data_IF_812146462740
#
_entry.id   IF_812146462740
#
_cell.length_a   1.000
_cell.length_b   1.000
_cell.length_c   1.000
_cell.angle_alpha   90.00
_cell.angle_beta   90.00
_cell.angle_gamma   90.00
#
_symmetry.space_group_name_H-M   'P 1'
#
loop_
_entity.id
_entity.type
_entity.pdbx_description
1 polymer ?
#
# COMPACT_ATOMS: atom_id res chain seq x y z
N UNK A 1 -20.18 25.74 -14.40
CA UNK A 1 -20.16 25.77 -14.12
C UNK A 1 -19.84 25.67 -13.25
N UNK A 2 -19.41 25.42 -13.05
CA UNK A 2 -18.45 25.28 -12.09
C UNK A 2 -18.03 24.48 -11.89
N UNK A 3 -18.91 24.04 -11.78
CA UNK A 3 -18.69 22.75 -11.40
C UNK A 3 -17.92 22.05 -10.94
N UNK A 4 -17.61 22.07 -11.41
CA UNK A 4 -16.24 21.07 -11.75
C UNK A 4 -15.56 21.32 -10.43
N UNK A 5 -15.64 22.22 -10.17
CA UNK A 5 -14.58 22.03 -9.13
C UNK A 5 -14.96 21.44 -7.94
N UNK A 6 -16.19 20.91 -8.11
CA UNK A 6 -16.69 20.00 -6.95
C UNK A 6 -15.77 18.99 -6.74
N UNK A 7 -14.87 18.38 -7.88
CA UNK A 7 -14.39 17.20 -7.98
C UNK A 7 -13.02 17.38 -6.62
N UNK A 8 -12.85 18.65 -6.68
CA UNK A 8 -11.42 19.11 -6.40
C UNK A 8 -11.61 18.69 -4.79
N UNK A 9 -13.13 18.80 -4.49
CA UNK A 9 -13.15 18.34 -3.11
C UNK A 9 -13.21 17.19 -2.32
N UNK A 10 -12.48 16.19 -3.49
CA UNK A 10 -12.23 15.19 -3.24
C UNK A 10 -11.21 14.44 -2.54
N UNK A 11 -10.71 15.59 -1.96
CA UNK A 11 -9.25 15.53 -1.40
C UNK A 11 -9.54 14.71 0.36
N UNK A 12 -8.42 13.45 0.63
CA UNK A 12 -8.44 12.67 1.38
C UNK A 12 -7.93 13.74 2.38
N UNK A 13 -8.87 13.61 3.75
CA UNK A 13 -8.65 13.95 4.99
C UNK A 13 -7.15 13.51 5.75
N UNK A 14 -6.60 12.65 5.13
CA UNK A 14 -5.38 12.21 5.56
C UNK A 14 -4.51 11.42 4.60
N UNK A 15 -3.89 12.62 3.65
CA UNK A 15 -3.10 12.02 2.70
C UNK A 15 -1.94 11.87 3.15
N UNK A 16 -1.21 11.04 2.57
CA UNK A 16 0.13 10.66 2.77
C UNK A 16 1.32 11.59 2.07
N UNK A 17 1.87 12.01 3.66
CA UNK A 17 3.03 13.00 3.19
C UNK A 17 4.22 12.65 2.47
N UNK A 18 5.12 13.46 2.37
CA UNK A 18 6.28 13.27 1.68
C UNK A 18 7.00 12.49 2.55
N UNK A 19 6.98 12.54 3.97
CA UNK A 19 7.74 12.60 4.97
C UNK A 19 7.70 10.56 5.19
N UNK A 20 6.23 10.49 5.11
CA UNK A 20 5.70 9.12 5.08
C UNK A 20 6.53 8.52 4.38
N UNK A 21 6.06 8.85 3.14
CA UNK A 21 6.33 8.23 1.58
C UNK A 21 7.49 7.88 1.90
N UNK A 22 8.57 8.71 2.05
CA UNK A 22 9.97 8.49 2.06
C UNK A 22 10.36 7.45 3.04
N UNK A 23 9.61 7.15 4.31
CA UNK A 23 9.55 6.32 5.47
C UNK A 23 9.34 5.06 5.15
N UNK A 24 8.51 4.85 3.83
CA UNK A 24 7.90 3.47 3.52
C UNK A 24 8.68 3.17 2.61
N UNK A 25 9.43 3.99 1.44
CA UNK A 25 10.05 3.37 0.69
C UNK A 25 11.23 3.07 1.07
N UNK A 26 11.86 3.67 1.91
CA UNK A 26 12.94 3.62 2.00
C UNK A 26 12.95 1.92 3.39
N UNK A 27 12.19 1.89 3.83
CA UNK A 27 12.19 0.58 4.62
C UNK A 27 11.43 -0.08 4.07
N UNK A 28 10.62 -0.35 2.81
CA UNK A 28 10.48 -1.52 2.25
C UNK A 28 11.14 -1.60 0.92
N UNK A 29 11.59 -0.30 0.27
CA UNK A 29 12.54 -0.96 -1.05
C UNK A 29 11.96 -1.55 -2.45
N UNK A 30 10.48 -2.16 -1.86
CA UNK A 30 10.01 -2.25 -3.36
C UNK A 30 8.72 -3.49 -2.57
N UNK A 31 8.55 -4.12 -3.61
CA UNK A 31 7.16 -4.81 -3.26
C UNK A 31 7.62 -5.74 -1.63
N UNK A 32 6.99 -5.35 -1.18
CA UNK A 32 6.95 -6.62 0.13
C UNK A 32 6.35 -7.73 0.75
N UNK A 33 5.44 -7.95 -1.06
CA UNK A 33 5.00 -9.58 -1.30
C UNK A 33 5.80 -10.98 -0.46
N UNK A 34 6.87 -10.82 -0.80
CA UNK A 34 7.70 -12.04 -0.79
C UNK A 34 8.29 -12.61 0.86
N UNK A 35 8.31 -11.10 1.34
CA UNK A 35 8.96 -11.39 2.60
C UNK A 35 7.80 -11.58 3.67
N UNK A 36 6.36 -11.71 3.08
CA UNK A 36 5.31 -12.11 3.68
C UNK A 36 4.49 -13.27 3.69
N UNK A 37 4.86 -13.68 2.23
CA UNK A 37 4.61 -14.78 1.82
C UNK A 37 3.39 -15.33 0.58
N UNK A 38 3.60 -13.71 0.34
CA UNK A 38 2.15 -13.64 -0.79
C UNK A 38 3.19 -14.54 -2.15
N UNK A 39 2.57 -15.05 -2.72
CA UNK A 39 2.68 -16.03 -4.09
C UNK A 39 2.84 -15.27 -5.24
N UNK A 40 3.47 -15.60 -5.97
CA UNK A 40 3.57 -15.10 -7.56
C UNK A 40 4.92 -13.80 -7.82
N UNK A 41 5.02 -13.84 -9.25
CA UNK A 41 5.97 -12.07 -8.96
C UNK A 41 5.53 -11.22 -9.27
N UNK A 42 6.14 -10.13 -8.80
CA UNK A 42 5.83 -8.67 -8.68
C UNK A 42 6.09 -7.93 -9.74
N UNK A 43 5.47 -8.82 -11.30
CA UNK A 43 5.88 -8.40 -12.71
C UNK A 43 6.64 -8.36 -12.94
N UNK A 44 8.26 -8.68 -12.43
CA UNK A 44 9.12 -8.67 -13.43
C UNK A 44 9.29 -9.73 -14.61
N UNK A 45 8.29 -10.43 -14.81
CA UNK A 45 8.29 -11.13 -16.43
C UNK A 45 8.37 -9.57 -17.19
N UNK A 46 8.31 -8.10 -16.98
CA UNK A 46 8.23 -7.50 -18.16
C UNK A 46 9.68 -6.89 -18.47
N UNK A 47 10.74 -7.50 -17.40
CA UNK A 47 12.01 -7.49 -17.71
C UNK A 47 13.03 -7.04 -16.84
N UNK A 48 14.15 -7.22 -16.50
CA UNK A 48 14.80 -6.50 -15.30
C UNK A 48 15.04 -5.04 -15.27
N UNK A 49 14.84 -4.03 -16.60
CA UNK A 49 14.85 -2.85 -16.41
C UNK A 49 13.44 -2.14 -15.98
N UNK A 50 12.53 -3.64 -16.00
CA UNK A 50 11.35 -3.11 -15.69
C UNK A 50 10.67 -3.00 -14.69
N UNK A 51 10.64 -1.46 -13.71
CA UNK A 51 10.38 -1.35 -12.34
C UNK A 51 8.68 -1.65 -12.18
N UNK A 52 7.84 -2.12 -11.74
CA UNK A 52 6.65 -2.53 -11.79
C UNK A 52 6.00 -1.40 -10.73
N UNK A 53 5.20 -0.81 -11.65
CA UNK A 53 4.77 0.42 -10.05
C UNK A 53 4.54 -0.12 -8.63
N UNK A 54 5.21 0.59 -8.47
CA UNK A 54 4.46 -0.05 -6.94
C UNK A 54 3.83 0.86 -6.50
N UNK A 55 2.84 0.11 -5.53
CA UNK A 55 1.81 1.56 -4.45
C UNK A 55 1.78 1.27 -3.21
N UNK A 56 1.34 2.09 -2.23
CA UNK A 56 1.21 2.30 -1.09
C UNK A 56 0.02 1.63 -0.79
N UNK A 57 -0.34 0.30 0.01
CA UNK A 57 -1.15 0.21 0.87
C UNK A 57 -1.78 0.20 2.06
N UNK A 58 -2.84 0.49 2.31
CA UNK A 58 -3.51 0.80 3.52
C UNK A 58 -3.83 -0.84 4.00
N UNK A 59 -2.94 -1.01 5.18
CA UNK A 59 -3.20 -1.95 5.22
C UNK A 59 -4.29 -2.78 6.43
N UNK A 60 -4.12 -2.02 7.27
CA UNK A 60 -6.02 -1.75 7.82
C UNK A 60 -6.89 -0.48 7.40
N UNK A 61 -8.26 -0.67 7.59
CA UNK A 61 -9.35 0.48 6.60
C UNK A 61 -9.61 0.88 8.57
N UNK A 62 -10.90 2.24 8.04
CA UNK A 62 -11.03 2.25 9.12
C UNK A 62 -12.57 1.98 9.22
N UNK A 63 -13.14 1.25 8.56
CA UNK A 63 -14.58 0.31 8.79
C UNK A 63 -15.08 1.71 7.36
N UNK A 64 -16.54 0.48 7.61
CA UNK A 64 -16.87 1.25 6.49
C UNK A 64 -16.81 1.32 5.00
N UNK A 65 -15.51 1.13 4.36
CA UNK A 65 -14.76 1.06 2.98
C UNK A 65 -13.99 2.22 3.20
N UNK A 66 -14.07 2.85 4.50
CA UNK A 66 -12.78 4.19 4.48
C UNK A 66 -11.39 2.95 4.38
N UNK A 67 -10.69 4.06 4.28
CA UNK A 67 -8.68 3.83 4.06
C UNK A 67 -8.68 3.95 5.64
N UNK A 68 -7.42 3.44 6.04
CA UNK A 68 -6.78 3.85 7.49
C UNK A 68 -6.02 4.94 7.46
N UNK A 69 -5.37 4.85 8.67
CA UNK A 69 -4.79 5.90 8.75
C UNK A 69 -3.31 6.33 7.46
N UNK A 70 -2.70 6.96 7.33
CA UNK A 70 -1.54 7.22 5.98
C UNK A 70 -0.40 7.49 6.99
N UNK A 71 -0.17 6.61 7.98
CA UNK A 71 1.23 6.32 8.71
C UNK A 71 1.87 5.76 8.21
N UNK A 72 2.92 5.48 8.43
CA UNK A 72 4.21 3.76 7.71
C UNK A 72 3.69 3.38 8.89
N UNK A 73 3.25 3.25 10.01
CA UNK A 73 2.61 1.96 10.66
C UNK A 73 1.57 0.76 9.93
N UNK A 74 0.94 1.95 8.97
CA UNK A 74 -0.28 0.86 8.50
C UNK A 74 0.05 1.17 6.73
N UNK A 75 0.79 1.35 6.23
CA UNK A 75 1.68 1.04 4.83
C UNK A 75 2.37 0.21 4.57
N UNK A 76 2.21 -0.11 3.39
CA UNK A 76 4.07 -1.02 2.82
C UNK A 76 3.26 -0.74 1.03
N UNK A 77 4.83 -1.37 1.07
CA UNK A 77 4.86 -1.25 -0.68
C UNK A 77 4.69 -2.22 -1.44
N UNK A 78 3.57 -2.55 -2.08
CA UNK A 78 3.26 -3.81 -2.79
C UNK A 78 3.18 -3.32 -4.66
N UNK A 79 3.42 -4.30 -5.60
CA UNK A 79 3.30 -3.78 -6.82
C UNK A 79 1.77 -4.16 -6.99
N UNK A 80 1.09 -3.76 -7.90
CA UNK A 80 -0.05 -4.05 -8.21
C UNK A 80 -0.42 -4.93 -8.57
N UNK A 81 0.19 -6.05 -8.99
CA UNK A 81 -0.69 -7.38 -8.95
C UNK A 81 -1.09 -7.63 -7.19
N UNK A 82 0.06 -7.50 -6.82
CA UNK A 82 0.13 -7.97 -5.14
C UNK A 82 -1.03 -6.84 -4.15
N UNK A 83 -1.41 -5.72 -5.06
CA UNK A 83 -2.03 -4.92 -4.22
C UNK A 83 -3.15 -5.79 -4.29
N UNK A 84 -3.78 -6.02 -5.50
CA UNK A 84 -4.66 -6.43 -5.87
C UNK A 84 -5.26 -7.75 -4.72
N UNK A 85 -3.98 -8.59 -4.93
CA UNK A 85 -4.37 -9.80 -4.80
C UNK A 85 -4.35 -9.62 -3.10
N UNK A 86 -4.03 -8.19 -2.41
CA UNK A 86 -4.47 -8.24 -1.02
C UNK A 86 -5.76 -7.80 -0.74
N UNK A 87 -6.13 -6.57 -1.56
CA UNK A 87 -7.44 -6.43 -1.47
C UNK A 87 -8.54 -7.68 -1.81
N UNK A 88 -8.31 -8.55 -2.68
CA UNK A 88 -9.46 -9.43 -3.02
C UNK A 88 -9.40 -10.31 -1.96
N UNK A 89 -8.21 -10.14 -1.02
CA UNK A 89 -7.45 -11.65 0.11
C UNK A 89 -7.29 -10.75 1.32
N UNK A 90 -7.87 -10.03 1.50
CA UNK A 90 -7.62 -9.34 2.71
C UNK A 90 -7.68 -10.00 4.26
N UNK A 91 -8.72 -10.81 4.24
CA UNK A 91 -8.84 -11.35 5.44
C UNK A 91 -7.09 -12.58 5.48
N UNK A 92 -7.19 -12.98 4.62
CA UNK A 92 -5.71 -13.90 4.46
C UNK A 92 -4.20 -13.02 4.79
N UNK A 93 -4.47 -11.88 3.90
CA UNK A 93 -2.86 -10.95 3.99
C UNK A 93 -2.64 -10.46 4.89
N UNK A 94 -3.47 -9.30 5.57
CA UNK A 94 -3.91 -8.32 6.28
C UNK A 94 -3.21 -8.92 7.62
N UNK A 95 -3.45 -10.25 8.23
CA UNK A 95 -2.35 -10.68 9.40
C UNK A 95 -1.39 -10.58 9.39
N UNK A 96 -1.02 -10.88 7.82
CA UNK A 96 0.51 -10.92 7.58
C UNK A 96 1.25 -9.76 7.27
N UNK A 97 0.82 -9.33 6.90
CA UNK A 97 1.47 -7.44 6.89
C UNK A 97 1.25 -7.27 7.99
N UNK A 98 0.11 -6.82 8.88
CA UNK A 98 0.02 -6.78 10.50
C UNK A 98 1.31 -6.71 11.26
N UNK A 99 1.97 -8.30 11.13
CA UNK A 99 3.09 -8.79 11.29
C UNK A 99 4.37 -8.24 10.67
N UNK A 100 4.47 -8.02 9.61
CA UNK A 100 5.38 -7.11 9.52
C UNK A 100 5.71 -5.96 9.58
N UNK A 101 4.72 -5.24 9.76
CA UNK A 101 4.62 -3.61 10.26
C UNK A 101 4.88 -3.76 11.49
N UNK A 102 4.28 -4.83 12.60
CA UNK A 102 4.65 -5.25 13.60
C UNK A 102 6.20 -5.09 14.26
N UNK A 103 7.03 -5.58 13.57
CA UNK A 103 7.98 -6.00 13.47
C UNK A 103 9.46 -4.97 13.22
N UNK A 104 8.79 -3.55 12.58
CA UNK A 104 8.97 -2.26 12.42
C UNK A 104 9.34 -1.08 13.76
N UNK A 105 7.53 -1.27 14.04
CA UNK A 105 6.96 -0.53 14.44
C UNK A 105 6.66 -1.09 16.32
N UNK A 106 6.76 -2.00 16.74
CA UNK A 106 6.76 -2.30 17.77
C UNK A 106 7.67 -2.06 19.04
#
# INVERSE_FOLDING_TARGET
MKRSNIKRSIKHKDPVTKEVHYEVYTRDRGCIAARVGMPGSCGSQFGPQSNPPMELDHVNGSGLGKRGPSIAANLVLLCGLHHRMKTEQARIWRPALNEYLKKHYS
#
